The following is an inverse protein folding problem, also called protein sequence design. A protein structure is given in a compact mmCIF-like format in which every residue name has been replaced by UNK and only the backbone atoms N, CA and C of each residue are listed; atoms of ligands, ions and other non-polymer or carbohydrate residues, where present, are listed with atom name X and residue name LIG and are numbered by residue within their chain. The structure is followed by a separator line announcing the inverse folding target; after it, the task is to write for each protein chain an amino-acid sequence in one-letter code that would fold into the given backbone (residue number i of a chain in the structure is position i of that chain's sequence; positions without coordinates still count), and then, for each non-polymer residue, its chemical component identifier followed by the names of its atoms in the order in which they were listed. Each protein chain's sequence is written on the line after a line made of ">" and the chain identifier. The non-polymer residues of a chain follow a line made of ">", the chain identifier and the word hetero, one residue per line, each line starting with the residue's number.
data_IF_244422873894
#
_entry.id   IF_244422873894
#
_cell.length_a   1.000
_cell.length_b   1.000
_cell.length_c   1.000
_cell.angle_alpha   90.00
_cell.angle_beta   90.00
_cell.angle_gamma   90.00
#
_symmetry.space_group_name_H-M   'P 1'
#
loop_
_entity.id
_entity.type
_entity.pdbx_description
1 polymer ?
#
# COMPACT_ATOMS: atom_id res chain seq x y z
N UNK A 1 -3.34 -1.99 -31.20
CA UNK A 1 -4.27 -2.90 -30.45
C UNK A 1 -5.73 -2.64 -30.58
N UNK A 2 -6.82 -3.77 -31.22
CA UNK A 2 -8.00 -2.80 -30.97
C UNK A 2 -8.95 -3.83 -29.50
N UNK A 3 -9.46 -2.84 -28.91
CA UNK A 3 -10.60 -3.88 -28.13
C UNK A 3 -11.90 -3.93 -28.81
N UNK A 4 -12.15 -4.84 -28.51
CA UNK A 4 -13.85 -4.86 -29.20
C UNK A 4 -14.71 -5.48 -28.19
N UNK A 5 -16.03 -4.67 -27.69
CA UNK A 5 -16.98 -5.28 -27.33
C UNK A 5 -18.31 -4.92 -27.73
N UNK A 6 -18.46 -6.49 -27.55
CA UNK A 6 -19.89 -6.41 -28.36
C UNK A 6 -20.80 -6.27 -27.23
N UNK A 7 -20.95 -5.85 -26.24
CA UNK A 7 -22.29 -5.18 -25.03
C UNK A 7 -23.09 -4.21 -25.41
N UNK A 8 -24.15 -4.19 -26.25
CA UNK A 8 -24.47 -2.92 -26.84
C UNK A 8 -24.91 -1.61 -26.10
N UNK A 9 -25.20 -2.06 -24.63
CA UNK A 9 -25.23 -1.52 -23.49
C UNK A 9 -23.69 -0.62 -22.68
N UNK A 10 -22.68 -1.33 -23.33
CA UNK A 10 -21.43 -1.24 -23.16
C UNK A 10 -21.07 0.23 -23.92
N UNK A 11 -21.80 -0.48 -25.04
CA UNK A 11 -21.43 0.62 -26.37
C UNK A 11 -22.40 2.15 -26.53
N UNK A 12 -23.51 1.76 -25.86
CA UNK A 12 -24.46 2.98 -25.55
C UNK A 12 -24.03 3.62 -24.41
N UNK A 13 -23.15 3.54 -23.62
CA UNK A 13 -22.37 4.17 -22.24
C UNK A 13 -21.19 4.77 -22.92
N UNK A 14 -20.56 4.34 -23.22
CA UNK A 14 -19.15 4.68 -23.86
C UNK A 14 -19.41 5.32 -24.95
N UNK A 15 -20.43 5.75 -25.85
CA UNK A 15 -20.91 7.05 -26.54
C UNK A 15 -21.77 8.16 -25.92
N UNK A 16 -22.57 7.81 -25.00
CA UNK A 16 -22.78 9.06 -23.85
C UNK A 16 -21.75 9.84 -23.43
N UNK A 17 -20.94 8.62 -22.66
CA UNK A 17 -19.61 9.26 -21.87
C UNK A 17 -18.89 10.33 -22.83
N UNK A 18 -18.68 9.79 -24.37
CA UNK A 18 -17.76 10.17 -25.24
C UNK A 18 -18.72 11.69 -25.38
N UNK A 19 -19.88 12.02 -25.70
CA UNK A 19 -20.92 12.79 -25.99
C UNK A 19 -20.78 14.29 -24.92
N UNK A 20 -21.00 13.52 -23.84
CA UNK A 20 -20.71 14.87 -22.50
C UNK A 20 -19.63 15.29 -22.38
N UNK A 21 -18.57 14.33 -22.67
CA UNK A 21 -16.99 14.80 -22.46
C UNK A 21 -16.12 16.02 -23.63
N UNK A 22 -16.90 15.42 -24.35
CA UNK A 22 -16.33 15.83 -25.71
C UNK A 22 -15.24 15.51 -26.17
N UNK A 23 -14.98 14.11 -26.21
CA UNK A 23 -13.90 13.41 -26.16
C UNK A 23 -14.42 12.21 -27.36
N UNK A 24 -13.56 11.38 -27.68
CA UNK A 24 -13.50 10.16 -28.76
C UNK A 24 -14.30 9.06 -27.50
N UNK A 25 -14.64 8.31 -28.32
CA UNK A 25 -15.10 7.07 -27.53
C UNK A 25 -13.60 6.38 -27.42
N UNK A 26 -12.52 6.42 -27.92
CA UNK A 26 -11.51 5.95 -27.01
C UNK A 26 -10.58 6.62 -26.26
N UNK A 27 -10.91 7.79 -25.93
CA UNK A 27 -10.05 8.75 -25.18
C UNK A 27 -11.60 8.69 -24.40
N UNK A 28 -12.25 8.41 -24.01
CA UNK A 28 -13.08 8.33 -22.54
C UNK A 28 -13.46 7.29 -21.87
N UNK A 29 -13.27 5.89 -22.84
CA UNK A 29 -12.84 4.94 -22.08
C UNK A 29 -11.25 4.42 -21.88
N UNK A 30 -10.53 5.17 -22.17
CA UNK A 30 -9.26 5.47 -21.56
C UNK A 30 -9.16 6.27 -20.51
N UNK A 31 -9.67 7.05 -20.01
CA UNK A 31 -9.93 7.93 -18.91
C UNK A 31 -10.46 7.46 -18.22
N UNK A 32 -11.87 6.95 -18.42
CA UNK A 32 -12.68 6.22 -17.13
C UNK A 32 -11.72 4.60 -16.37
N UNK A 33 -11.12 4.35 -18.01
CA UNK A 33 -10.50 2.82 -16.98
C UNK A 33 -9.27 3.32 -16.33
N UNK A 34 -8.73 4.54 -16.62
CA UNK A 34 -7.35 5.43 -15.76
C UNK A 34 -7.50 5.33 -14.10
N UNK A 35 -8.42 6.10 -14.13
CA UNK A 35 -9.11 6.60 -13.03
C UNK A 35 -9.55 5.38 -12.60
N UNK A 36 -10.32 4.60 -12.61
CA UNK A 36 -10.74 3.41 -12.20
C UNK A 36 -9.64 2.26 -11.62
N UNK A 37 -8.67 2.33 -12.79
CA UNK A 37 -7.83 1.12 -12.17
C UNK A 37 -6.69 2.23 -11.14
N UNK A 38 -6.39 3.90 -10.73
CA UNK A 38 -6.15 4.40 -10.22
C UNK A 38 -6.66 4.60 -8.62
N UNK A 39 -8.04 4.36 -8.56
CA UNK A 39 -8.81 3.98 -7.43
C UNK A 39 -8.70 2.45 -6.77
N UNK A 40 -8.61 1.54 -7.83
CA UNK A 40 -7.97 0.17 -7.28
C UNK A 40 -7.02 0.11 -6.65
N UNK A 41 -5.84 0.62 -7.05
CA UNK A 41 -4.44 0.31 -6.78
C UNK A 41 -4.17 1.19 -5.51
N UNK A 42 -4.45 2.51 -5.33
CA UNK A 42 -4.91 3.42 -4.23
C UNK A 42 -5.31 2.42 -2.71
N UNK A 43 -6.51 1.75 -3.19
CA UNK A 43 -7.29 1.21 -2.19
C UNK A 43 -6.62 -0.21 -1.61
N UNK A 44 -5.96 -0.62 -2.98
CA UNK A 44 -4.87 -1.83 -2.67
C UNK A 44 -3.78 -1.44 -1.52
N UNK A 45 -2.92 -0.42 -2.19
CA UNK A 45 -1.97 0.32 -1.35
C UNK A 45 -2.58 0.57 -0.20
N UNK A 46 -3.44 1.20 0.02
CA UNK A 46 -3.36 0.95 1.69
C UNK A 46 -4.17 0.08 2.45
N UNK A 47 -4.54 -1.12 2.45
CA UNK A 47 -5.09 -2.37 2.41
C UNK A 47 -3.84 -3.01 2.69
N UNK A 48 -2.80 -3.01 1.92
CA UNK A 48 -1.46 -3.40 1.71
C UNK A 48 -0.69 -2.80 2.86
N UNK A 49 -0.83 -1.47 3.32
CA UNK A 49 -0.19 -0.93 4.30
C UNK A 49 -0.70 -1.31 5.60
N UNK A 50 -2.14 -1.00 5.95
CA UNK A 50 -2.91 -1.54 7.27
C UNK A 50 -2.64 -3.24 7.47
N UNK A 51 -2.39 -4.51 6.53
CA UNK A 51 -1.70 -5.10 6.73
C UNK A 51 -0.20 -5.74 7.24
N UNK A 52 0.48 -4.66 6.92
CA UNK A 52 1.74 -4.26 6.99
C UNK A 52 2.03 -3.88 8.63
N UNK A 53 1.48 -2.63 8.96
CA UNK A 53 1.01 -2.54 10.47
C UNK A 53 0.50 -3.83 11.00
N UNK A 54 -0.44 -4.08 10.86
CA UNK A 54 -0.52 -5.08 11.61
C UNK A 54 -0.01 -6.40 11.86
N UNK A 55 0.68 -6.54 11.14
CA UNK A 55 1.90 -8.02 10.79
C UNK A 55 3.00 -7.13 11.95
N UNK A 56 3.56 -6.25 11.77
CA UNK A 56 4.48 -5.19 12.38
C UNK A 56 3.95 -5.27 14.11
N UNK A 57 2.36 -4.97 14.52
CA UNK A 57 1.87 -5.12 15.65
C UNK A 57 1.79 -6.08 16.40
N UNK A 58 1.80 -7.02 15.33
CA UNK A 58 2.17 -8.82 15.63
C UNK A 58 2.86 -8.96 16.40
N UNK A 59 3.79 -8.86 15.60
CA UNK A 59 5.43 -9.21 15.91
C UNK A 59 6.01 -8.55 17.35
N UNK A 60 5.15 -7.31 17.64
CA UNK A 60 6.41 -7.09 18.80
C UNK A 60 5.05 -7.14 20.13
N UNK A 61 4.15 -7.80 19.95
CA UNK A 61 3.17 -8.50 20.77
C UNK A 61 4.11 -9.83 21.07
N UNK A 62 4.70 -10.25 20.34
CA UNK A 62 5.69 -11.80 20.46
C UNK A 62 6.17 -11.70 20.96
N UNK A 63 7.19 -10.62 20.43
CA UNK A 63 8.75 -9.97 21.16
C UNK A 63 8.85 -9.83 22.53
N UNK A 64 7.44 -9.09 22.87
CA UNK A 64 7.54 -8.56 24.52
C UNK A 64 7.07 -9.79 24.86
N UNK A 65 6.25 -10.99 24.69
CA UNK A 65 5.72 -11.83 25.34
C UNK A 65 7.14 -13.01 25.19
N UNK A 66 8.22 -13.23 24.48
CA UNK A 66 8.98 -14.16 24.64
C UNK A 66 10.34 -13.24 25.45
N UNK A 67 10.18 -11.90 25.64
CA UNK A 67 11.79 -11.09 26.33
C UNK A 67 10.84 -11.38 28.19
N UNK A 68 12.09 -11.70 28.71
CA UNK A 68 11.57 -11.25 30.19
C UNK A 68 12.60 -9.99 30.47
N UNK A 69 11.91 -9.80 31.65
CA UNK A 69 12.13 -8.15 32.32
C UNK A 69 14.05 -8.34 32.00
N UNK A 70 14.55 -9.27 32.54
CA UNK A 70 16.27 -9.18 32.90
C UNK A 70 16.58 -9.29 31.82
N UNK A 71 15.85 -9.76 30.84
CA UNK A 71 16.59 -10.15 29.19
C UNK A 71 16.36 -8.56 28.79
N UNK A 72 15.93 -7.96 28.91
CA UNK A 72 15.35 -6.56 28.20
C UNK A 72 16.08 -5.90 29.14
N UNK A 73 16.47 -5.93 30.46
CA UNK A 73 17.40 -4.81 30.57
C UNK A 73 18.47 -5.00 30.63
N UNK A 74 19.49 -6.11 30.39
CA UNK A 74 20.99 -6.81 29.81
C UNK A 74 20.73 -5.94 28.22
N UNK A 75 19.68 -6.45 27.51
CA UNK A 75 20.02 -5.44 26.19
C UNK A 75 19.69 -3.89 26.04
N UNK A 76 19.27 -3.19 27.03
CA UNK A 76 19.49 -1.94 26.69
C UNK A 76 20.41 -1.48 27.61
N UNK A 77 21.23 -1.99 28.32
CA UNK A 77 22.83 -2.37 29.14
C UNK A 77 23.75 -2.39 28.74
N UNK A 78 23.81 -2.99 27.59
CA UNK A 78 24.90 -4.11 26.56
C UNK A 78 25.76 -2.71 25.53
N UNK A 79 24.90 -1.93 25.69
CA UNK A 79 25.86 -0.52 24.56
C UNK A 79 26.34 0.16 25.63
N UNK A 80 26.38 0.32 26.79
CA UNK A 80 27.77 1.02 27.79
C UNK A 80 28.66 0.24 28.25
N UNK A 81 28.68 -1.50 28.00
CA UNK A 81 29.94 -2.31 28.03
C UNK A 81 30.30 -1.97 26.94
N UNK A 82 29.92 -1.91 25.27
CA UNK A 82 30.22 -2.16 23.96
C UNK A 82 31.01 -0.58 23.67
N UNK A 83 29.95 0.74 23.80
CA UNK A 83 30.99 2.02 23.31
C UNK A 83 30.65 2.67 24.68
N UNK A 84 31.75 4.08 24.30
CA UNK A 84 32.07 5.04 25.37
C UNK A 84 30.60 6.13 25.19
N UNK A 85 30.86 7.62 26.40
CA UNK A 85 30.14 8.06 26.28
C UNK A 85 29.41 8.59 24.67
N UNK A 86 30.95 8.77 24.28
CA UNK A 86 31.12 9.54 22.77
C UNK A 86 30.20 8.30 21.55
N UNK A 87 29.79 7.42 22.08
CA UNK A 87 29.32 6.19 21.18
C UNK A 87 30.29 5.21 20.17
N UNK A 88 31.59 5.72 20.76
CA UNK A 88 32.88 5.04 20.47
C UNK A 88 33.20 3.53 21.11
N UNK A 89 33.28 2.71 20.51
CA UNK A 89 33.95 1.32 21.00
C UNK A 89 35.01 1.77 21.38
N UNK A 90 35.10 0.63 22.54
CA UNK A 90 35.96 0.70 24.13
C UNK A 90 37.00 -0.09 23.14
#
# INVERSE_FOLDING_TARGET
>A
MSLNIKNERTHALVRRLADLTGQSQTAAIEDAVARRLADVEASTAAAAVDQQWADVAGLLVEFRAGVTADERARMLGADDELYDEHGLPR
#
